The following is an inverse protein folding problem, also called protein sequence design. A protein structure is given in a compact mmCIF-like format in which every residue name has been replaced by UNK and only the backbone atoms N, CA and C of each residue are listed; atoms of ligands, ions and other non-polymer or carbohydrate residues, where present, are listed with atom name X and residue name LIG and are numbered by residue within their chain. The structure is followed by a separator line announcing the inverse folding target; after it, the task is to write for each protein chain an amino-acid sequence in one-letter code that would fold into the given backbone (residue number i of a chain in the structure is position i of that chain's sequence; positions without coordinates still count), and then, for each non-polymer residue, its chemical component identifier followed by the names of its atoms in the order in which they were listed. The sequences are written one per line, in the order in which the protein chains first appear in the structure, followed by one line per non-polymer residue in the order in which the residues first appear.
data_IF_590279739716
#
_entry.id   IF_590279739716
#
_cell.length_a   1.000
_cell.length_b   1.000
_cell.length_c   1.000
_cell.angle_alpha   90.00
_cell.angle_beta   90.00
_cell.angle_gamma   90.00
#
_symmetry.space_group_name_H-M   'P 1'
#
loop_
_entity.id
_entity.type
_entity.pdbx_description
1 polymer ?
#
# COMPACT_ATOMS: atom_id res chain seq x y z
N UNK A 1 4.43 1.46 -11.30
CA UNK A 1 4.46 0.45 -10.52
C UNK A 1 2.72 0.76 -10.02
N UNK A 2 2.62 1.52 -9.14
CA UNK A 2 1.31 1.73 -8.62
C UNK A 2 -0.22 1.33 -9.30
N UNK A 3 -0.19 1.75 -10.49
CA UNK A 3 -1.60 1.44 -11.41
C UNK A 3 -1.41 0.03 -12.00
N UNK A 4 -0.26 -0.41 -12.23
CA UNK A 4 -0.21 -2.05 -12.50
C UNK A 4 -0.51 -2.75 -11.16
N UNK A 5 0.24 -2.42 -10.18
CA UNK A 5 -0.91 -3.13 -8.79
C UNK A 5 -1.89 -2.77 -8.26
N UNK A 6 -2.49 -1.64 -8.83
CA UNK A 6 -3.65 -1.41 -8.34
C UNK A 6 -5.06 -2.31 -9.54
N UNK A 7 -4.80 -2.08 -10.39
CA UNK A 7 -5.39 -2.22 -11.92
C UNK A 7 -5.22 -3.83 -12.11
N UNK A 8 -3.76 -4.55 -11.95
CA UNK A 8 -3.60 -5.56 -12.45
C UNK A 8 -3.82 -6.91 -11.18
N UNK A 9 -2.98 -6.37 -10.46
CA UNK A 9 -2.28 -7.57 -9.30
C UNK A 9 -3.07 -7.56 -8.38
N UNK A 10 -3.67 -6.61 -7.59
CA UNK A 10 -4.72 -6.56 -6.49
C UNK A 10 -5.60 -7.63 -7.44
N UNK A 11 -6.33 -6.94 -8.20
CA UNK A 11 -7.46 -6.97 -8.85
C UNK A 11 -7.64 -8.71 -9.13
N UNK A 12 -6.36 -9.27 -10.20
CA UNK A 12 -6.08 -10.76 -10.15
C UNK A 12 -6.38 -11.52 -8.80
N UNK A 13 -5.47 -11.51 -7.61
CA UNK A 13 -5.31 -11.99 -6.22
C UNK A 13 -6.75 -11.63 -6.15
N UNK A 14 -7.53 -11.05 -5.68
CA UNK A 14 -8.85 -10.61 -5.72
C UNK A 14 -10.04 -11.60 -5.90
N UNK A 15 -9.76 -11.76 -7.39
CA UNK A 15 -10.42 -12.85 -8.03
C UNK A 15 -10.17 -14.19 -8.11
N UNK A 16 -8.86 -14.33 -7.80
CA UNK A 16 -8.43 -15.96 -7.87
C UNK A 16 -8.61 -16.40 -6.69
N UNK A 17 -8.36 -15.69 -5.16
CA UNK A 17 -7.92 -16.06 -3.86
C UNK A 17 -8.84 -15.73 -3.19
N UNK A 18 -10.13 -14.54 -3.55
CA UNK A 18 -11.09 -13.94 -2.90
C UNK A 18 -13.11 -14.38 -3.37
N UNK A 19 -12.33 -14.92 -4.61
CA UNK A 19 -13.63 -15.60 -5.97
C UNK A 19 -14.42 -14.19 -6.00
N UNK A 20 -14.06 -12.92 -6.09
CA UNK A 20 -14.83 -11.63 -6.08
C UNK A 20 -14.55 -10.78 -7.40
N UNK A 21 -15.73 -10.30 -7.68
CA UNK A 21 -15.72 -9.20 -8.51
C UNK A 21 -14.99 -8.23 -8.35
N UNK A 22 -13.83 -8.04 -8.71
CA UNK A 22 -13.04 -6.65 -8.32
C UNK A 22 -13.36 -6.00 -9.08
N UNK A 23 -14.30 -5.44 -10.30
CA UNK A 23 -15.37 -3.98 -10.81
C UNK A 23 -15.95 -3.65 -9.53
N UNK A 24 -16.76 -4.74 -9.02
CA UNK A 24 -17.65 -4.96 -8.19
C UNK A 24 -16.87 -3.98 -6.39
N UNK A 25 -15.98 -4.62 -6.19
CA UNK A 25 -15.01 -4.60 -5.02
C UNK A 25 -14.88 -3.11 -5.08
N UNK A 26 -14.36 -2.63 -6.45
CA UNK A 26 -13.47 -1.08 -7.04
C UNK A 26 -15.26 -0.24 -6.47
N UNK A 27 -15.41 -0.32 -6.93
CA UNK A 27 -17.27 0.15 -6.65
C UNK A 27 -17.64 1.14 -5.35
N UNK A 28 -17.67 0.14 -4.35
CA UNK A 28 -17.97 0.19 -3.11
C UNK A 28 -16.79 0.53 -2.59
N UNK A 29 -15.72 0.44 -2.65
CA UNK A 29 -14.29 1.28 -2.48
C UNK A 29 -14.47 2.39 -2.72
N UNK A 30 -15.15 3.04 -3.86
CA UNK A 30 -15.00 4.96 -4.33
C UNK A 30 -14.56 5.26 -3.67
N UNK A 31 -15.31 5.74 -2.38
CA UNK A 31 -15.85 6.92 -1.29
C UNK A 31 -14.24 6.69 -0.58
N UNK A 32 -13.72 5.48 0.13
CA UNK A 32 -12.95 5.78 0.96
C UNK A 32 -11.89 5.91 -0.32
N UNK A 33 -11.06 5.07 -1.27
CA UNK A 33 -10.07 5.77 -2.31
C UNK A 33 -10.22 6.69 -2.56
N UNK A 34 -11.05 7.89 -2.68
CA UNK A 34 -10.71 9.01 -2.94
C UNK A 34 -10.75 10.46 -1.75
N UNK A 35 -11.29 9.56 -0.34
CA UNK A 35 -11.08 10.36 0.50
C UNK A 35 -9.52 9.63 1.60
N UNK A 36 -8.99 8.85 0.68
CA UNK A 36 -7.02 8.17 0.97
C UNK A 36 -6.36 9.04 0.08
N UNK A 37 -6.40 8.71 -1.06
CA UNK A 37 -6.29 10.46 -2.18
C UNK A 37 -5.99 11.31 -1.92
N UNK A 38 -7.05 11.99 -1.29
CA UNK A 38 -6.84 13.17 -0.76
C UNK A 38 -6.43 13.68 0.43
N UNK A 39 -6.79 13.06 1.38
CA UNK A 39 -5.81 13.04 2.48
C UNK A 39 -4.49 12.52 2.68
N UNK A 40 -4.29 11.84 1.96
CA UNK A 40 -3.02 10.60 2.62
C UNK A 40 -2.64 10.20 3.34
N UNK A 41 -4.06 9.30 3.68
CA UNK A 41 -3.97 8.52 5.13
C UNK A 41 -4.88 7.82 5.31
N UNK A 42 -3.85 6.63 5.37
CA UNK A 42 -4.66 5.28 5.41
C UNK A 42 -5.75 5.20 7.03
N UNK A 43 -5.09 5.70 7.81
CA UNK A 43 -5.71 5.70 9.34
C UNK A 43 -6.40 6.97 9.29
N UNK A 44 -6.41 7.54 8.75
CA UNK A 44 -7.77 8.90 8.65
C UNK A 44 -9.17 8.36 7.42
N UNK A 45 -8.60 7.50 6.72
CA UNK A 45 -9.41 6.58 5.96
C UNK A 45 -10.08 5.51 6.34
N UNK A 46 -9.44 5.00 7.65
CA UNK A 46 -10.08 3.66 8.02
C UNK A 46 -11.12 3.64 8.22
N UNK A 47 -11.92 4.30 8.86
CA UNK A 47 -13.59 4.47 9.07
C UNK A 47 -14.17 4.33 8.29
N UNK A 48 -14.25 4.92 7.17
CA UNK A 48 -14.70 4.98 6.05
C UNK A 48 -14.48 3.62 5.26
N UNK A 49 -13.21 3.08 5.15
CA UNK A 49 -13.06 1.41 4.93
C UNK A 49 -13.54 0.56 5.62
N UNK A 50 -13.77 0.69 7.09
CA UNK A 50 -14.96 -0.71 7.72
C UNK A 50 -16.02 -0.44 7.24
N UNK A 51 -16.46 1.00 6.76
CA UNK A 51 -18.01 1.03 6.74
C UNK A 51 -18.10 -0.13 4.96
N UNK A 52 -17.80 0.72 4.53
CA UNK A 52 -17.45 0.01 2.93
C UNK A 52 -16.98 -1.50 3.06
N UNK A 53 -16.47 -1.97 3.51
CA UNK A 53 -16.15 -3.22 3.54
C UNK A 53 -17.35 -3.85 4.36
N UNK A 54 -17.68 -3.95 5.34
CA UNK A 54 -18.45 -4.14 6.01
C UNK A 54 -20.11 -4.27 5.14
N UNK A 55 -20.77 -3.07 4.97
CA UNK A 55 -22.15 -2.64 4.25
C UNK A 55 -22.35 -2.59 3.03
N UNK A 56 -20.82 -2.58 2.36
CA UNK A 56 -21.11 -2.27 0.68
C UNK A 56 -20.28 -3.99 0.16
N UNK A 57 -19.22 -4.28 0.68
CA UNK A 57 -18.68 -5.53 -0.11
C UNK A 57 -19.08 -6.50 1.28
N UNK A 58 -20.10 -6.72 2.46
CA UNK A 58 -20.93 -7.29 3.09
C UNK A 58 -19.61 -8.51 3.52
N UNK A 59 -18.32 -8.22 4.33
CA UNK A 59 -17.84 -9.28 5.04
C UNK A 59 -17.84 -8.37 6.63
N UNK A 60 -18.22 -9.69 7.40
CA UNK A 60 -18.48 -9.74 8.94
C UNK A 60 -17.41 -8.45 9.80
N UNK A 61 -18.06 -7.82 10.41
CA UNK A 61 -17.39 -6.87 11.91
C UNK A 61 -16.06 -7.57 12.31
N UNK A 62 -16.32 -9.25 12.43
CA UNK A 62 -15.48 -9.85 13.02
C UNK A 62 -14.04 -9.88 12.07
N UNK A 63 -14.36 -9.69 11.25
CA UNK A 63 -13.00 -9.81 9.88
C UNK A 63 -12.27 -8.68 9.79
N UNK A 64 -13.35 -7.72 9.59
CA UNK A 64 -13.18 -5.97 9.13
C UNK A 64 -12.21 -5.19 10.59
N UNK A 65 -12.77 -5.98 11.56
CA UNK A 65 -12.46 -4.93 12.53
C UNK A 65 -10.40 -5.46 13.15
N UNK A 66 -10.32 -6.62 12.41
CA UNK A 66 -9.14 -7.34 12.53
C UNK A 66 -8.01 -7.05 11.58
N UNK A 67 -8.68 -6.80 10.34
CA UNK A 67 -7.86 -7.01 9.39
C UNK A 67 -7.48 -5.66 9.06
N UNK A 68 -8.63 -4.87 8.94
CA UNK A 68 -8.47 -3.44 8.26
C UNK A 68 -7.63 -2.33 9.32
N UNK A 69 -7.70 -2.38 10.30
CA UNK A 69 -6.85 -1.65 11.71
C UNK A 69 -5.33 -2.18 11.07
N UNK A 70 -4.88 -3.59 11.31
CA UNK A 70 -4.07 -4.52 11.00
C UNK A 70 -3.17 -4.02 9.95
N UNK A 71 -3.74 -4.05 8.39
CA UNK A 71 -3.77 -3.65 7.33
C UNK A 71 -2.81 -1.99 7.34
N UNK A 72 -4.24 -1.14 7.76
CA UNK A 72 -3.86 -0.02 7.67
C UNK A 72 -2.23 0.66 8.39
N UNK A 73 -1.61 0.00 9.18
CA UNK A 73 -0.45 -0.08 9.98
C UNK A 73 0.82 -0.81 9.39
N UNK A 74 0.47 -2.22 8.89
CA UNK A 74 1.68 -2.87 8.28
C UNK A 74 1.75 -3.38 7.15
N UNK A 75 0.37 -3.34 6.19
CA UNK A 75 0.47 -3.38 4.78
C UNK A 75 0.17 -2.07 3.60
N UNK A 76 2.04 -1.66 3.62
CA UNK A 76 1.82 -0.57 2.75
C UNK A 76 2.30 -0.81 1.78
N UNK A 77 2.18 -1.57 0.49
CA UNK A 77 2.46 -1.99 -0.53
C UNK A 77 3.01 -0.79 -1.24
N UNK A 78 1.87 0.15 -1.48
CA UNK A 78 2.44 1.67 -2.64
C UNK A 78 3.80 2.27 -1.74
N UNK A 79 3.96 2.27 -0.45
CA UNK A 79 4.98 2.70 0.35
C UNK A 79 6.34 1.98 0.18
N UNK A 80 6.35 0.34 -0.26
CA UNK A 80 7.49 0.02 -0.46
C UNK A 80 7.43 -0.16 -1.83
N UNK A 81 6.52 0.05 -2.68
CA UNK A 81 6.83 0.11 -4.29
C UNK A 81 7.77 1.57 -4.39
N UNK A 82 7.37 2.92 -4.24
CA UNK A 82 7.76 3.75 -4.01
C UNK A 82 9.36 3.61 -3.50
N UNK A 83 9.70 3.53 -2.63
CA UNK A 83 10.79 3.37 -1.93
C UNK A 83 11.52 2.44 -2.65
N UNK A 84 11.77 1.65 -3.39
CA UNK A 84 12.33 0.46 -3.91
C UNK A 84 12.58 1.65 -5.36
N UNK A 85 11.77 2.16 -5.58
CA UNK A 85 11.58 2.78 -7.27
C UNK A 85 12.62 4.09 -6.51
N UNK A 86 12.63 4.62 -5.55
CA UNK A 86 12.87 6.31 -5.08
C UNK A 86 14.22 5.86 -4.76
N UNK A 87 15.03 4.70 -4.32
CA UNK A 87 16.08 4.29 -3.91
C UNK A 87 17.37 4.19 -5.13
N UNK A 88 16.34 3.26 -6.19
CA UNK A 88 17.01 3.38 -7.57
C UNK A 88 17.38 4.72 -8.11
N UNK A 89 16.37 5.34 -8.47
CA UNK A 89 16.51 6.64 -8.97
C UNK A 89 17.01 7.58 -8.70
N UNK A 90 17.52 7.69 -7.11
CA UNK A 90 18.56 8.62 -6.54
C UNK A 90 20.16 7.70 -6.54
N UNK A 91 20.10 6.55 -6.89
CA UNK A 91 21.59 5.88 -7.53
C UNK A 91 21.44 6.19 -8.94
N UNK A 92 20.55 6.08 -9.64
CA UNK A 92 20.66 6.70 -11.18
C UNK A 92 21.24 8.21 -11.14
N UNK A 93 20.41 9.05 -10.38
CA UNK A 93 20.46 10.49 -10.89
C UNK A 93 22.31 11.02 -10.44
N UNK A 94 22.31 10.18 -9.32
CA UNK A 94 23.95 10.19 -8.52
C UNK A 94 24.82 9.27 -9.55
N UNK A 95 24.74 8.94 -10.72
CA UNK A 95 25.53 8.10 -11.56
C UNK A 95 26.22 6.55 -10.28
N UNK A 96 25.44 6.39 -9.17
CA UNK A 96 26.10 5.48 -8.67
C UNK A 96 25.41 4.14 -9.22
N UNK A 97 25.62 2.98 -9.49
CA UNK A 97 25.53 1.77 -9.92
C UNK A 97 25.43 1.14 -8.62
N UNK A 98 24.01 0.30 -8.75
CA UNK A 98 23.61 -0.01 -7.40
C UNK A 98 23.66 -1.89 -8.39
N UNK A 99 24.41 -2.71 -7.73
CA UNK A 99 24.26 -4.26 -8.06
C UNK A 99 23.20 -5.00 -7.53
N UNK A 100 22.88 -6.48 -8.19
CA UNK A 100 21.91 -7.21 -8.17
C UNK A 100 21.58 -7.08 -6.76
N UNK A 101 22.74 -7.64 -5.25
CA UNK A 101 22.57 -7.42 -3.92
C UNK A 101 22.13 -6.56 -3.44
N UNK A 102 22.65 -5.20 -3.42
CA UNK A 102 22.08 -3.73 -3.33
C UNK A 102 20.82 -3.76 -3.62
N UNK A 103 20.06 -3.89 -4.86
CA UNK A 103 18.95 -4.11 -5.31
C UNK A 103 17.89 -4.97 -4.51
N UNK A 104 18.51 -6.38 -3.97
CA UNK A 104 17.64 -7.36 -3.44
C UNK A 104 18.10 -6.65 -1.95
N UNK A 105 18.47 -5.65 -1.15
CA UNK A 105 18.65 -5.21 0.17
C UNK A 105 17.98 -3.70 0.14
N UNK A 106 17.84 -3.22 -1.15
CA UNK A 106 16.82 -1.83 -0.86
C UNK A 106 15.40 -2.88 -0.97
N UNK A 107 15.10 -3.53 -1.55
CA UNK A 107 13.43 -4.63 -1.78
C UNK A 107 13.26 -4.98 -0.21
N UNK A 108 14.11 -5.71 0.41
CA UNK A 108 14.08 -6.37 1.58
C UNK A 108 13.69 -5.41 3.11
N UNK A 109 14.73 -3.87 2.56
CA UNK A 109 14.84 -3.47 3.66
C UNK A 109 13.25 -2.18 3.70
N UNK A 110 12.97 -2.12 2.42
CA UNK A 110 11.45 -1.39 1.75
C UNK A 110 10.50 -2.79 2.44
N UNK A 111 10.63 -3.90 2.54
CA UNK A 111 9.17 -4.58 3.15
C UNK A 111 9.43 -4.84 4.90
N UNK A 112 10.82 -4.72 5.21
CA UNK A 112 10.98 -4.27 6.85
C UNK A 112 10.16 -3.09 7.19
N UNK A 113 10.57 -2.08 6.48
CA UNK A 113 10.52 -0.89 6.41
C UNK A 113 8.68 -0.68 6.82
N UNK A 114 8.00 -1.07 5.33
CA UNK A 114 6.54 -1.04 5.55
C UNK A 114 5.66 -1.63 6.66
N UNK A 115 6.21 -2.59 7.33
CA UNK A 115 5.54 -2.91 8.32
C UNK A 115 6.09 -1.87 9.73
N UNK A 116 7.24 -1.65 9.69
CA UNK A 116 7.34 -0.76 10.77
C UNK A 116 7.67 0.69 11.22
N UNK A 117 6.73 0.85 9.90
CA UNK A 117 6.06 2.67 9.75
C UNK A 117 5.09 2.80 10.72
N UNK A 118 4.39 1.82 11.00
CA UNK A 118 2.88 2.47 11.54
C UNK A 118 2.70 3.43 12.97
N UNK A 119 4.48 3.79 13.61
CA UNK A 119 3.72 4.11 14.52
C UNK A 119 4.93 6.01 14.60
N UNK A 120 5.49 5.99 13.09
CA UNK A 120 6.62 7.36 12.55
C UNK A 120 5.77 8.14 11.94
N UNK A 121 5.22 9.35 12.74
CA UNK A 121 4.87 10.58 11.66
C UNK A 121 5.79 11.12 10.68
N UNK A 122 4.72 11.44 9.61
CA UNK A 122 5.82 11.61 8.08
C UNK A 122 6.30 10.31 7.67
N UNK A 123 6.30 9.03 8.05
CA UNK A 123 6.67 7.64 7.78
C UNK A 123 7.82 8.09 6.52
N UNK A 124 7.21 8.75 5.53
CA UNK A 124 7.85 7.96 4.15
C UNK A 124 9.14 8.56 3.98
N UNK A 125 9.38 9.36 4.16
CA UNK A 125 10.68 10.54 4.48
C UNK A 125 11.97 9.96 5.31
N UNK A 126 11.37 9.36 6.41
CA UNK A 126 12.05 9.00 7.33
C UNK A 126 12.65 7.56 6.69
N UNK A 127 11.82 6.54 6.40
CA UNK A 127 11.64 5.10 5.64
C UNK A 127 12.92 4.89 4.44
N UNK A 128 12.47 6.51 3.49
CA UNK A 128 13.65 6.25 2.30
C UNK A 128 15.14 6.24 2.64
N UNK A 129 15.44 7.01 4.12
CA UNK A 129 16.62 7.42 4.53
C UNK A 129 17.09 6.38 4.86
N UNK A 130 16.48 5.59 5.82
CA UNK A 130 16.80 4.02 6.44
C UNK A 130 17.20 3.25 5.18
N UNK A 131 16.42 3.28 3.95
CA UNK A 131 16.94 2.62 2.66
C UNK A 131 17.96 2.86 1.92
N UNK A 132 18.30 4.35 2.30
CA UNK A 132 19.33 4.87 1.35
C UNK A 132 20.55 4.23 2.06
N UNK A 133 20.45 4.82 3.58
CA UNK A 133 21.92 4.06 4.22
C UNK A 133 21.93 3.00 4.27
N UNK A 134 21.10 1.71 3.96
CA UNK A 134 21.16 0.15 3.96
C UNK A 134 22.52 0.15 2.89
N UNK A 135 22.18 0.85 1.64
CA UNK A 135 22.79 0.97 0.12
C UNK A 135 24.12 1.84 -0.03
N UNK A 136 24.69 2.45 0.94
CA UNK A 136 25.44 3.49 1.39
C UNK A 136 24.92 4.53 0.29
N UNK A 137 23.90 5.40 -0.25
CA UNK A 137 23.57 6.23 -0.64
C UNK A 137 23.53 7.58 -0.15
N UNK A 138 23.77 8.50 -0.72
CA UNK A 138 23.80 9.85 -0.27
C UNK A 138 22.47 10.44 0.17
N UNK A 139 22.09 10.58 1.46
CA UNK A 139 20.66 11.15 2.22
C UNK A 139 20.02 12.22 1.66
N UNK A 140 21.25 13.16 1.12
CA UNK A 140 20.93 14.51 0.23
C UNK A 140 20.04 14.39 -0.53
N UNK A 141 19.72 13.05 -1.40
CA UNK A 141 19.12 12.79 -2.32
C UNK A 141 17.50 12.58 -2.89
N UNK A 142 17.09 12.66 -1.19
CA UNK A 142 16.16 12.91 -0.88
C UNK A 142 14.80 14.18 -1.02
N UNK A 143 16.10 15.16 -1.13
CA UNK A 143 16.10 16.14 -1.91
C UNK A 143 15.24 15.97 -3.42
N UNK A 144 15.57 15.56 -3.95
CA UNK A 144 15.69 15.20 -5.36
C UNK A 144 13.89 14.52 -5.72
N UNK A 145 12.98 14.33 -4.94
CA UNK A 145 11.59 13.26 -4.87
C UNK A 145 10.81 14.43 -4.02
N UNK A 146 11.34 15.18 -3.15
CA UNK A 146 10.39 15.75 -2.13
C UNK A 146 9.44 17.02 -3.03
N UNK A 147 9.52 17.65 -4.24
CA UNK A 147 9.02 18.26 -5.26
C UNK A 147 7.72 17.10 -5.82
N UNK A 148 7.72 16.43 -5.94
CA UNK A 148 6.53 15.11 -6.56
C UNK A 148 6.18 14.04 -5.62
N UNK A 149 6.93 14.16 -4.21
CA UNK A 149 6.13 13.18 -3.11
C UNK A 149 4.77 13.98 -2.69
N UNK A 150 4.31 14.62 -2.36
CA UNK A 150 2.77 15.07 -2.15
C UNK A 150 1.92 14.39 -3.20
N UNK A 151 2.34 14.73 -4.48
CA UNK A 151 1.08 13.81 -5.40
C UNK A 151 1.61 12.23 -5.21
N UNK A 152 2.61 11.43 -5.44
CA UNK A 152 3.02 10.14 -4.95
C UNK A 152 2.42 9.64 -3.61
N UNK A 153 2.36 10.50 -2.50
CA UNK A 153 1.86 9.90 -1.53
C UNK A 153 0.49 10.15 -1.82
N UNK A 154 -0.18 10.72 -1.98
CA UNK A 154 -2.00 10.65 -2.37
C UNK A 154 -1.99 9.39 -2.97
N UNK A 155 -1.15 8.75 -4.10
CA UNK A 155 -1.24 7.48 -4.96
C UNK A 155 -0.81 6.59 -4.26
N UNK A 156 0.36 6.57 -3.22
CA UNK A 156 0.61 5.16 -2.33
C UNK A 156 -0.26 4.75 -1.42
N UNK A 157 -1.14 6.09 -0.51
CA UNK A 157 -1.73 6.41 0.20
C UNK A 157 -3.76 5.50 -0.72
N UNK A 158 -3.64 5.29 -1.49
CA UNK A 158 -4.71 5.15 -1.98
C UNK A 158 -4.57 4.03 -2.11
N UNK A 159 -3.38 3.39 -2.91
CA UNK A 159 -2.94 1.70 -3.05
C UNK A 159 -3.00 0.77 -1.98
N UNK A 160 -2.54 1.64 -0.72
CA UNK A 160 -2.43 0.84 0.63
C UNK A 160 -3.77 0.69 1.20
N UNK A 161 -4.98 1.62 1.25
CA UNK A 161 -6.25 1.18 1.34
C UNK A 161 -6.67 0.25 0.49
N UNK A 162 -6.38 0.21 -0.62
CA UNK A 162 -7.38 -0.35 -1.54
C UNK A 162 -6.65 -2.33 -1.53
N UNK A 163 -5.33 -2.19 -0.92
CA UNK A 163 -4.66 -3.60 -0.85
C UNK A 163 -5.56 -4.28 0.62
N UNK A 164 -5.38 -3.21 0.97
CA UNK A 164 -6.24 -4.01 2.85
C UNK A 164 -7.71 -4.18 2.67
N UNK A 165 -8.44 -3.86 1.60
CA UNK A 165 -9.91 -4.05 1.49
C UNK A 165 -9.52 -5.24 0.98
N UNK A 166 -8.65 -5.65 -0.18
CA UNK A 166 -8.48 -6.95 -0.89
C UNK A 166 -8.04 -7.73 0.43
N UNK A 167 -7.50 -7.66 0.56
CA UNK A 167 -7.54 -8.83 2.26
C UNK A 167 -8.02 -9.52 3.09
N UNK A 168 -9.17 -7.86 3.33
CA UNK A 168 -9.84 -8.13 3.95
C UNK A 168 -11.13 -9.45 3.32
N UNK A 169 -11.32 -8.87 2.36
CA UNK A 169 -12.41 -9.41 0.97
C UNK A 169 -11.75 -11.10 0.92
N UNK A 170 -10.16 -11.35 1.05
CA UNK A 170 -10.47 -12.46 0.16
C UNK A 170 -10.06 -13.38 2.00
N UNK A 171 -9.62 -12.78 3.12
CA UNK A 171 -9.63 -13.48 4.61
C UNK A 171 -11.32 -14.12 4.58
N UNK A 172 -12.34 -12.91 4.77
CA UNK A 172 -13.38 -13.08 5.02
C UNK A 172 -14.55 -14.26 4.29
N UNK A 173 -13.43 -14.40 2.45
CA UNK A 173 -13.88 -15.40 1.56
C UNK A 173 -13.81 -16.92 2.43
N UNK A 174 -12.17 -16.62 2.63
CA UNK A 174 -11.64 -18.23 3.13
C UNK A 174 -12.11 -18.92 4.36
N UNK A 175 -12.81 -17.37 4.96
CA UNK A 175 -13.69 -17.93 6.85
C UNK A 175 -14.85 -18.32 6.39
N UNK A 176 -15.43 -18.90 4.89
CA UNK A 176 -16.41 -19.00 4.16
C UNK A 176 -17.89 -18.11 4.25
N UNK A 177 -17.62 -16.75 4.59
CA UNK A 177 -18.49 -15.83 4.45
C UNK A 177 -18.45 -15.37 2.83
N UNK A 178 -20.27 -15.39 2.49
CA UNK A 178 -20.29 -14.77 0.87
C UNK A 178 -20.54 -13.37 1.07
N UNK A 179 -19.83 -13.04 0.08
CA UNK A 179 -19.53 -11.50 0.03
C UNK A 179 -20.48 -10.83 -1.10
N UNK A 180 -20.84 -9.96 -1.43
CA UNK A 180 -21.87 -9.16 -1.98
C UNK A 180 -21.33 -8.95 -3.59
N UNK A 181 -20.15 -8.92 -3.62
CA UNK A 181 -18.92 -8.87 -4.37
C UNK A 181 -18.74 -10.50 -5.31
N UNK A 182 -19.50 -11.64 -4.35
CA UNK A 182 -18.61 -13.09 -4.76
C UNK A 182 -19.24 -13.42 -6.59
N UNK A 183 -18.21 -14.13 -7.28
CA UNK A 183 -18.56 -14.44 -8.74
C UNK A 183 -19.21 -15.66 -8.40
#
# INVERSE_FOLDING_TARGET
GLFVHAFITLPLILRIFGKSNPWKHFKAMTTPLLTAFSTSSSSATLPLTLEAVEHEVGASNKVTSFVLPLGATVNMDGTALYECVAAIFIAQAYGIHLDFFQQFIVVFTALLASIGAAGIPMAGLVMITVILSAVGLPLEGVGLILAVDRILDMCRTTVNVWSDSCGAAIIAHTEGEKLNISI
#
